data_IF_184630941587
#
_entry.id   IF_184630941587
#
_cell.length_a   1.000
_cell.length_b   1.000
_cell.length_c   1.000
_cell.angle_alpha   90.00
_cell.angle_beta   90.00
_cell.angle_gamma   90.00
#
_symmetry.space_group_name_H-M   'P 1'
#
loop_
_entity.id
_entity.type
_entity.pdbx_description
1 polymer ?
#
# COMPACT_ATOMS: atom_id res chain seq x y z
N UNK A 1 -29.67 -38.71 3.29
CA UNK A 1 -28.95 -39.40 1.96
C UNK A 1 -28.46 -38.84 1.35
N UNK A 2 -29.30 -38.39 0.42
CA UNK A 2 -29.62 -37.87 -0.82
C UNK A 2 -27.99 -37.05 -0.80
N UNK A 3 -28.41 -36.15 -0.22
CA UNK A 3 -26.77 -35.01 -0.03
C UNK A 3 -25.77 -35.38 0.01
N UNK A 4 -25.46 -36.36 1.05
CA UNK A 4 -24.23 -37.61 1.52
C UNK A 4 -23.67 -37.42 0.09
N UNK A 5 -24.65 -38.57 -0.78
CA UNK A 5 -24.96 -38.84 -2.12
C UNK A 5 -24.14 -38.31 -2.96
N UNK A 6 -24.65 -36.74 -2.86
CA UNK A 6 -23.70 -36.07 -4.20
C UNK A 6 -22.62 -35.09 -3.58
N UNK A 7 -22.57 -35.00 -2.43
CA UNK A 7 -21.39 -34.77 -1.86
C UNK A 7 -20.14 -35.82 -2.36
N UNK A 8 -20.39 -36.97 -2.11
CA UNK A 8 -19.00 -38.04 -2.73
C UNK A 8 -19.03 -38.29 -3.91
N UNK A 9 -20.21 -38.02 -4.87
CA UNK A 9 -19.75 -37.69 -6.30
C UNK A 9 -18.93 -36.45 -6.42
N UNK A 10 -19.26 -35.20 -5.85
CA UNK A 10 -18.45 -34.51 -6.63
C UNK A 10 -17.10 -34.60 -5.69
N UNK A 11 -16.92 -35.22 -4.74
CA UNK A 11 -15.44 -35.36 -3.79
C UNK A 11 -14.58 -36.88 -5.07
N UNK A 12 -15.24 -37.50 -5.58
CA UNK A 12 -15.04 -38.48 -6.21
C UNK A 12 -14.53 -37.94 -7.57
N UNK A 13 -15.66 -37.05 -8.43
CA UNK A 13 -14.81 -36.15 -9.73
C UNK A 13 -13.50 -35.34 -9.49
N UNK A 14 -13.52 -35.24 -8.46
CA UNK A 14 -12.43 -33.74 -8.07
C UNK A 14 -10.89 -34.56 -7.64
N UNK A 15 -10.91 -35.99 -7.54
CA UNK A 15 -9.60 -36.44 -7.10
C UNK A 15 -9.26 -37.36 -8.34
N UNK A 16 -8.17 -37.38 -8.77
CA UNK A 16 -7.20 -37.57 -9.84
C UNK A 16 -7.02 -39.68 -9.27
N UNK A 17 -8.26 -39.95 -8.91
CA UNK A 17 -8.03 -41.69 -9.29
C UNK A 17 -7.33 -42.52 -7.82
N UNK A 18 -7.11 -41.61 -6.74
CA UNK A 18 -6.84 -42.22 -5.58
C UNK A 18 -8.15 -42.08 -4.38
N UNK A 19 -8.85 -41.90 -4.90
CA UNK A 19 -10.15 -41.56 -3.92
C UNK A 19 -10.64 -42.84 -2.67
N UNK A 20 -10.31 -43.17 -1.52
CA UNK A 20 -11.18 -43.84 -0.80
C UNK A 20 -12.31 -43.68 -0.52
N UNK A 21 -13.23 -43.87 -1.34
CA UNK A 21 -15.25 -43.69 -0.95
C UNK A 21 -15.13 -44.38 0.23
N UNK A 22 -14.81 -45.11 0.81
CA UNK A 22 -15.22 -46.18 2.72
C UNK A 22 -14.76 -45.31 3.17
N UNK A 23 -13.07 -44.93 3.37
CA UNK A 23 -12.62 -43.84 4.18
C UNK A 23 -13.72 -42.76 4.34
N UNK A 24 -13.68 -41.62 3.58
CA UNK A 24 -14.11 -40.46 3.64
C UNK A 24 -15.69 -40.42 3.53
N UNK A 25 -16.84 -41.90 3.37
CA UNK A 25 -17.62 -41.96 4.01
C UNK A 25 -17.86 -41.95 5.52
N UNK A 26 -16.68 -42.78 6.02
CA UNK A 26 -16.81 -43.33 7.77
C UNK A 26 -16.24 -41.41 8.46
N UNK A 27 -15.86 -40.86 7.52
CA UNK A 27 -14.70 -39.56 7.93
C UNK A 27 -16.38 -38.47 8.16
N UNK A 28 -17.09 -38.47 6.86
CA UNK A 28 -18.18 -38.28 7.21
C UNK A 28 -19.25 -38.03 8.12
N UNK A 29 -18.98 -39.65 8.26
CA UNK A 29 -20.61 -40.28 9.43
C UNK A 29 -20.28 -40.05 10.52
N UNK A 30 -18.65 -39.56 10.67
CA UNK A 30 -18.30 -39.74 12.22
C UNK A 30 -18.02 -38.04 12.59
N UNK A 31 -18.44 -36.86 11.71
CA UNK A 31 -18.02 -35.42 12.20
C UNK A 31 -19.28 -35.17 12.70
N UNK A 32 -18.90 -34.94 14.22
CA UNK A 32 -19.42 -34.78 15.44
C UNK A 32 -20.09 -32.73 15.01
N UNK A 33 -20.70 -32.29 15.71
CA UNK A 33 -21.48 -30.89 16.05
C UNK A 33 -20.27 -29.71 15.52
N UNK A 34 -19.96 -29.02 14.47
CA UNK A 34 -19.38 -27.71 14.26
C UNK A 34 -17.57 -28.31 13.94
N UNK A 35 -17.89 -29.53 13.07
CA UNK A 35 -16.37 -30.05 12.45
C UNK A 35 -16.81 -30.18 10.96
N UNK A 36 -16.11 -29.69 9.96
CA UNK A 36 -15.95 -29.45 8.80
C UNK A 36 -14.81 -30.15 8.23
N UNK A 37 -15.38 -30.92 6.94
CA UNK A 37 -14.10 -31.56 6.01
C UNK A 37 -13.59 -30.61 5.36
N UNK A 38 -12.44 -29.60 5.02
CA UNK A 38 -11.70 -29.38 4.12
C UNK A 38 -10.76 -30.11 3.05
N UNK A 39 -11.58 -30.48 1.88
CA UNK A 39 -10.71 -31.19 0.63
C UNK A 39 -9.79 -30.09 -0.13
N UNK A 40 -8.97 -30.15 -0.07
CA UNK A 40 -8.60 -29.10 -1.11
C UNK A 40 -8.32 -29.89 -2.48
N UNK A 41 -8.45 -29.21 -3.56
CA UNK A 41 -8.13 -30.06 -5.28
C UNK A 41 -6.45 -30.14 -5.24
N UNK A 42 -5.95 -29.35 -4.39
CA UNK A 42 -4.46 -28.77 -4.99
C UNK A 42 -4.09 -30.18 -4.02
N UNK A 43 -4.30 -30.18 -2.85
CA UNK A 43 -3.67 -31.08 -2.00
C UNK A 43 -4.12 -32.73 -1.86
N UNK A 44 -3.57 -33.88 -1.61
CA UNK A 44 -3.98 -35.02 -1.55
C UNK A 44 -4.73 -35.46 -0.43
N UNK A 45 -4.61 -34.74 0.73
CA UNK A 45 -5.20 -35.22 2.32
C UNK A 45 -6.57 -34.33 2.06
N UNK A 46 -7.24 -34.62 2.99
CA UNK A 46 -8.73 -34.23 3.16
C UNK A 46 -8.43 -33.90 4.93
N UNK A 47 -8.80 -32.91 5.27
CA UNK A 47 -8.14 -32.38 6.40
C UNK A 47 -10.07 -32.17 7.40
N UNK A 48 -10.12 -32.41 8.37
CA UNK A 48 -10.92 -32.39 9.43
C UNK A 48 -10.66 -31.05 10.52
N UNK A 49 -11.63 -30.38 10.07
CA UNK A 49 -11.35 -29.02 11.42
C UNK A 49 -12.50 -28.88 12.15
N UNK A 50 -12.57 -28.08 13.29
CA UNK A 50 -13.51 -27.63 13.98
C UNK A 50 -13.48 -25.91 14.45
N UNK A 51 -14.54 -25.56 14.29
CA UNK A 51 -14.62 -24.25 14.56
C UNK A 51 -14.28 -24.23 16.10
N UNK A 52 -13.85 -23.05 16.45
CA UNK A 52 -13.65 -22.76 18.05
C UNK A 52 -15.02 -21.72 18.28
N UNK A 53 -15.52 -22.31 20.04
CA UNK A 53 -16.53 -21.35 20.46
C UNK A 53 -15.84 -19.78 20.63
N UNK A 54 -16.03 -19.02 19.52
CA UNK A 54 -15.32 -17.91 20.19
C UNK A 54 -16.39 -16.93 19.85
N UNK A 55 -17.21 -16.10 20.82
CA UNK A 55 -17.80 -14.98 21.42
C UNK A 55 -16.77 -13.92 20.98
N UNK A 56 -17.00 -13.56 19.35
CA UNK A 56 -16.21 -12.04 19.18
C UNK A 56 -17.52 -11.31 19.18
N UNK A 57 -16.86 -10.07 20.14
CA UNK A 57 -17.86 -9.09 20.35
C UNK A 57 -17.37 -7.94 19.28
N UNK A 58 -17.64 -7.49 18.50
CA UNK A 58 -17.68 -6.46 17.48
C UNK A 58 -17.80 -5.49 18.12
N UNK A 59 -16.88 -4.47 18.95
CA UNK A 59 -17.13 -3.18 19.10
C UNK A 59 -17.21 -1.97 18.36
N UNK A 60 -18.39 -1.13 17.85
CA UNK A 60 -18.82 -0.07 17.23
C UNK A 60 -17.23 0.51 16.80
N UNK A 61 -17.47 1.59 16.19
CA UNK A 61 -16.34 2.23 15.72
C UNK A 61 -15.29 2.64 16.78
N UNK A 62 -14.05 2.41 16.26
CA UNK A 62 -13.14 2.92 17.52
C UNK A 62 -13.12 4.48 17.67
N UNK A 63 -12.87 4.91 18.87
CA UNK A 63 -12.60 6.00 19.55
C UNK A 63 -11.48 6.21 19.04
N UNK A 64 -10.59 7.93 19.44
CA UNK A 64 -9.67 8.36 18.57
C UNK A 64 -8.56 7.54 19.62
N UNK A 65 -8.44 7.27 20.80
CA UNK A 65 -8.16 6.84 22.32
C UNK A 65 -7.97 4.88 22.29
N UNK A 66 -8.82 4.82 21.88
CA UNK A 66 -8.60 3.01 21.53
C UNK A 66 -7.85 3.08 20.58
N UNK A 67 -8.05 4.00 19.34
CA UNK A 67 -6.64 3.67 18.34
C UNK A 67 -5.44 3.82 18.82
N UNK A 68 -5.08 5.30 19.68
CA UNK A 68 -3.98 5.23 20.05
C UNK A 68 -3.55 4.57 21.00
N UNK A 69 -4.34 3.93 22.25
CA UNK A 69 -3.88 2.58 22.57
C UNK A 69 -3.70 1.53 22.39
N UNK A 70 -4.44 1.06 20.91
CA UNK A 70 -3.83 0.09 19.96
C UNK A 70 -2.39 -0.06 19.25
N UNK A 71 -2.52 1.37 18.92
CA UNK A 71 -0.99 1.56 17.84
C UNK A 71 -0.12 1.71 18.51
N UNK A 72 0.15 1.92 20.10
CA UNK A 72 1.09 2.55 21.10
C UNK A 72 2.19 1.18 20.65
N UNK A 73 1.76 0.07 21.19
CA UNK A 73 2.62 -1.03 20.73
C UNK A 73 2.84 -1.65 19.39
N UNK A 74 2.15 -1.49 18.16
CA UNK A 74 2.71 -1.17 16.99
C UNK A 74 3.77 0.09 16.82
N UNK A 75 3.47 1.18 17.32
CA UNK A 75 4.65 2.28 17.19
C UNK A 75 5.89 1.96 17.33
N UNK A 76 6.30 1.35 18.80
CA UNK A 76 6.91 0.79 19.61
C UNK A 76 7.75 -0.05 18.90
N UNK A 77 7.08 -1.22 17.92
CA UNK A 77 7.53 -2.13 17.01
C UNK A 77 8.17 -1.65 15.91
N UNK A 78 7.71 -1.24 15.24
CA UNK A 78 7.91 0.17 14.32
C UNK A 78 9.28 0.58 14.78
N UNK A 79 9.38 1.87 15.78
CA UNK A 79 10.61 2.60 16.28
C UNK A 79 11.45 1.69 16.53
N UNK A 80 11.47 0.45 16.59
CA UNK A 80 12.28 -0.72 17.08
C UNK A 80 13.23 -1.05 16.12
N UNK A 81 11.84 -1.23 15.11
CA UNK A 81 12.62 -1.86 13.82
C UNK A 81 13.39 -1.00 13.19
N UNK A 82 12.96 0.60 12.85
CA UNK A 82 13.56 1.74 12.21
C UNK A 82 14.93 1.94 13.10
N UNK A 83 15.02 1.53 14.57
CA UNK A 83 16.26 1.59 14.87
C UNK A 83 17.41 0.59 14.75
N UNK A 84 16.50 -0.43 14.24
CA UNK A 84 17.55 -1.61 14.05
C UNK A 84 17.85 -1.68 12.48
N UNK A 85 16.95 -1.00 11.64
CA UNK A 85 17.66 -0.43 9.88
C UNK A 85 18.22 1.25 9.85
N UNK A 86 19.11 1.38 11.33
CA UNK A 86 20.09 2.32 11.12
C UNK A 86 20.81 2.40 9.82
N UNK A 87 20.12 2.63 8.66
CA UNK A 87 21.04 3.30 7.24
C UNK A 87 22.32 3.82 8.00
N UNK A 88 23.29 3.08 7.14
CA UNK A 88 24.84 4.33 7.99
C UNK A 88 24.30 5.81 7.56
N UNK A 89 24.95 6.16 8.73
CA UNK A 89 24.63 7.56 8.97
C UNK A 89 25.32 8.36 7.94
N UNK A 90 25.03 8.83 6.28
CA UNK A 90 25.45 9.47 5.62
C UNK A 90 24.90 10.80 6.47
N UNK A 91 26.26 11.37 6.77
CA UNK A 91 27.00 12.66 6.88
C UNK A 91 25.57 13.50 6.75
N UNK A 92 24.87 14.26 7.33
CA UNK A 92 24.39 15.19 7.27
C UNK A 92 24.80 16.91 7.05
N UNK A 93 24.46 17.37 5.66
CA UNK A 93 25.27 18.35 5.47
C UNK A 93 23.96 20.06 6.28
N UNK A 94 24.67 21.08 6.58
CA UNK A 94 24.35 21.89 7.05
C UNK A 94 23.72 23.12 5.93
N UNK A 95 23.86 22.47 4.93
CA UNK A 95 23.33 23.66 3.38
C UNK A 95 23.27 22.52 2.86
N UNK A 96 21.62 23.29 1.82
CA UNK A 96 21.13 22.51 1.01
C UNK A 96 21.66 21.92 -0.29
N UNK A 97 21.83 20.67 -0.75
CA UNK A 97 22.31 20.41 -2.26
C UNK A 97 22.28 21.12 -3.07
N UNK A 98 23.31 21.29 -3.80
CA UNK A 98 23.62 22.06 -5.20
C UNK A 98 22.79 21.33 -6.06
N UNK A 99 21.61 21.59 -6.57
CA UNK A 99 21.31 21.02 -7.80
C UNK A 99 21.51 21.86 -9.19
N UNK A 100 21.36 21.46 -10.49
CA UNK A 100 21.25 21.84 -11.72
C UNK A 100 20.62 23.41 -11.66
N UNK A 101 20.56 24.15 -12.78
CA UNK A 101 19.58 25.30 -12.06
C UNK A 101 18.28 25.38 -12.95
N UNK A 102 18.27 24.02 -13.52
CA UNK A 102 16.65 23.29 -14.54
C UNK A 102 15.72 22.35 -13.39
N UNK A 103 16.54 22.04 -12.65
CA UNK A 103 15.99 21.55 -11.54
C UNK A 103 15.21 21.82 -10.24
N UNK A 104 14.45 22.32 -10.46
CA UNK A 104 13.46 22.84 -8.95
C UNK A 104 13.69 22.42 -7.98
N UNK A 105 14.17 22.77 -6.57
CA UNK A 105 14.09 22.24 -5.49
C UNK A 105 13.42 22.63 -4.68
N UNK A 106 12.37 21.96 -3.53
CA UNK A 106 11.46 22.50 -3.15
C UNK A 106 11.18 22.06 -1.70
N UNK A 107 11.13 22.67 -0.54
CA UNK A 107 10.73 21.53 0.86
C UNK A 107 9.34 21.92 1.41
N UNK A 108 9.26 20.63 2.24
CA UNK A 108 7.89 20.65 2.46
C UNK A 108 7.97 21.66 3.93
N UNK A 109 6.93 22.29 4.38
CA UNK A 109 7.30 23.29 5.87
C UNK A 109 6.52 22.13 6.87
N UNK A 110 7.65 22.34 8.00
CA UNK A 110 7.73 21.77 9.10
C UNK A 110 7.56 22.86 10.13
N UNK A 111 6.50 22.42 11.29
CA UNK A 111 6.85 22.99 12.90
C UNK A 111 7.80 22.25 14.07
N UNK A 112 8.48 20.88 13.56
CA UNK A 112 9.41 20.44 14.26
C UNK A 112 10.72 21.59 14.38
N UNK A 113 11.66 21.41 15.60
CA UNK A 113 13.17 22.02 16.20
C UNK A 113 14.12 21.83 15.29
N UNK A 114 14.07 19.90 15.32
CA UNK A 114 15.50 19.25 14.58
C UNK A 114 15.22 18.63 13.70
N UNK A 115 15.02 19.39 11.96
CA UNK A 115 14.93 18.72 11.02
C UNK A 115 15.60 18.68 10.22
N UNK A 116 15.59 17.49 9.51
CA UNK A 116 16.54 16.44 8.43
C UNK A 116 15.59 16.33 7.18
N UNK A 117 15.91 17.28 6.14
CA UNK A 117 15.46 16.93 4.89
C UNK A 117 16.01 15.87 4.19
N UNK A 118 15.07 15.09 3.49
CA UNK A 118 15.48 13.42 2.70
C UNK A 118 15.17 13.55 1.63
N UNK A 119 16.34 13.45 0.71
CA UNK A 119 15.55 13.98 -0.94
C UNK A 119 14.77 13.09 -1.51
N UNK A 120 13.73 13.53 -1.72
CA UNK A 120 12.42 12.74 -2.61
C UNK A 120 12.26 12.97 -3.90
N UNK A 121 11.78 12.47 -4.64
CA UNK A 121 10.96 13.34 -5.88
C UNK A 121 9.37 13.51 -6.30
N UNK A 122 9.66 14.51 -6.36
CA UNK A 122 7.94 15.05 -6.67
C UNK A 122 7.50 15.36 -7.40
N UNK A 123 5.99 14.71 -7.90
CA UNK A 123 5.10 14.49 -8.87
C UNK A 123 4.07 15.58 -8.56
N UNK A 124 3.98 16.89 -9.02
CA UNK A 124 2.50 17.37 -9.25
C UNK A 124 1.73 17.28 -10.36
N UNK A 125 0.52 16.86 -10.04
CA UNK A 125 -0.38 16.64 -11.31
C UNK A 125 -1.84 17.64 -11.26
N UNK A 126 -1.91 18.08 -12.16
CA UNK A 126 -3.32 18.37 -12.40
C UNK A 126 -4.45 17.51 -13.44
N UNK A 127 -5.46 16.72 -12.76
CA UNK A 127 -5.94 15.78 -13.71
C UNK A 127 -7.56 16.47 -13.96
N UNK A 128 -8.18 16.37 -15.07
CA UNK A 128 -9.34 16.92 -15.15
C UNK A 128 -10.25 15.63 -15.87
N UNK A 129 -11.04 14.82 -15.21
CA UNK A 129 -12.01 13.93 -15.51
C UNK A 129 -13.31 14.59 -16.29
N UNK A 130 -13.47 14.46 -17.81
CA UNK A 130 -14.66 14.47 -18.26
C UNK A 130 -15.72 13.16 -18.52
N UNK A 131 -17.10 13.75 -18.24
CA UNK A 131 -17.83 12.35 -19.32
C UNK A 131 -19.02 12.74 -19.82
N UNK A 132 -18.99 13.33 -20.94
CA UNK A 132 -20.31 13.77 -21.40
C UNK A 132 -21.46 12.92 -21.08
N UNK A 133 -21.28 11.39 -20.64
CA UNK A 133 -22.96 10.78 -21.03
C UNK A 133 -23.40 10.97 -19.30
N UNK A 134 -22.08 11.53 -18.76
CA UNK A 134 -22.86 11.48 -17.17
C UNK A 134 -22.69 13.40 -16.70
N UNK A 135 -22.71 13.94 -17.56
CA UNK A 135 -22.30 15.46 -17.31
C UNK A 135 -21.32 15.39 -16.63
N UNK A 136 -20.11 14.73 -16.38
CA UNK A 136 -19.23 15.09 -15.25
C UNK A 136 -17.60 16.30 -15.92
N UNK A 137 -17.30 16.98 -15.20
CA UNK A 137 -16.20 17.58 -15.50
C UNK A 137 -16.01 17.80 -13.95
N UNK A 138 -14.87 17.57 -13.81
CA UNK A 138 -14.14 17.26 -12.35
C UNK A 138 -13.00 17.75 -12.66
N UNK A 139 -11.89 18.83 -11.99
CA UNK A 139 -10.56 18.84 -11.92
C UNK A 139 -9.87 18.33 -10.27
N UNK A 140 -8.88 17.72 -10.14
CA UNK A 140 -8.27 17.19 -9.19
C UNK A 140 -6.63 17.26 -9.11
N UNK A 141 -6.38 18.24 -7.94
CA UNK A 141 -5.19 18.26 -7.79
C UNK A 141 -4.57 17.13 -7.16
N UNK A 142 -3.25 17.14 -7.26
CA UNK A 142 -2.64 15.80 -6.37
C UNK A 142 -1.13 15.99 -6.65
N UNK A 143 -0.50 15.27 -5.37
CA UNK A 143 1.11 15.61 -5.03
C UNK A 143 1.31 14.27 -4.82
N UNK A 144 2.41 13.90 -5.20
CA UNK A 144 3.28 12.72 -4.53
C UNK A 144 4.72 12.87 -4.65
N UNK A 145 5.11 11.94 -4.11
CA UNK A 145 6.70 11.70 -3.32
C UNK A 145 7.34 10.67 -3.51
N UNK A 146 8.30 10.25 -4.21
CA UNK A 146 8.92 8.80 -4.33
C UNK A 146 10.17 9.11 -3.78
N UNK A 147 11.40 7.90 -3.14
CA UNK A 147 12.39 8.12 -2.49
C UNK A 147 13.21 7.79 -3.77
N UNK A 148 13.95 7.77 -4.05
CA UNK A 148 15.10 7.61 -5.04
C UNK A 148 15.48 6.26 -4.79
N UNK A 149 15.43 5.48 -5.23
CA UNK A 149 16.48 3.89 -5.20
C UNK A 149 17.73 3.86 -5.78
N UNK A 150 18.22 2.95 -4.77
CA UNK A 150 19.81 2.62 -4.93
C UNK A 150 20.26 1.95 -6.67
N UNK A 151 19.06 1.55 -7.04
CA UNK A 151 19.37 0.73 -8.37
C UNK A 151 18.86 1.71 -9.84
N UNK A 152 19.74 0.95 -10.90
CA UNK A 152 19.83 1.90 -12.21
C UNK A 152 18.85 2.16 -12.98
N UNK A 153 18.05 2.01 -12.57
CA UNK A 153 16.33 2.80 -12.55
C UNK A 153 16.38 4.31 -11.83
N UNK A 154 17.29 3.98 -10.94
CA UNK A 154 16.50 5.32 -9.71
C UNK A 154 15.59 6.33 -9.05
N UNK A 155 14.05 5.24 -9.88
CA UNK A 155 12.98 5.83 -9.35
C UNK A 155 11.89 4.72 -9.74
N UNK A 156 10.81 4.37 -8.90
CA UNK A 156 9.81 3.49 -9.38
C UNK A 156 8.27 3.93 -8.68
N UNK A 157 7.58 5.12 -9.59
CA UNK A 157 6.10 5.43 -8.85
C UNK A 157 5.52 4.71 -8.62
N UNK A 158 5.44 3.21 -8.70
CA UNK A 158 4.54 2.85 -7.84
C UNK A 158 4.61 2.36 -6.38
N UNK A 159 5.81 2.85 -6.33
CA UNK A 159 6.11 3.35 -4.19
C UNK A 159 5.77 4.65 -3.95
N UNK A 160 5.21 5.58 -4.77
CA UNK A 160 4.99 7.20 -4.45
C UNK A 160 3.63 6.60 -3.53
N UNK A 161 4.25 7.60 -2.72
CA UNK A 161 3.07 8.40 -1.25
C UNK A 161 2.21 9.63 -1.67
N UNK A 162 1.08 9.63 -1.81
CA UNK A 162 0.13 10.25 -1.85
C UNK A 162 -0.07 11.55 -0.97
N UNK A 163 0.68 12.86 -1.22
CA UNK A 163 0.80 13.51 -0.18
C UNK A 163 -0.49 14.49 -0.13
N UNK A 164 -0.44 14.32 1.39
CA UNK A 164 -1.94 15.65 1.49
C UNK A 164 -1.77 17.09 1.59
N UNK A 165 -0.92 17.69 0.19
CA UNK A 165 -0.53 18.86 0.11
C UNK A 165 -0.81 19.12 -1.27
N UNK A 166 -0.76 20.37 -1.24
CA UNK A 166 -0.65 21.64 -2.60
C UNK A 166 0.39 21.72 -2.61
N UNK A 167 0.57 22.60 -4.41
CA UNK A 167 1.58 22.73 -4.73
C UNK A 167 1.97 24.31 -4.06
N UNK A 168 1.16 24.68 -4.02
CA UNK A 168 1.34 26.11 -2.76
C UNK A 168 1.71 26.00 -1.30
N UNK A 169 1.84 24.20 -0.65
CA UNK A 169 2.34 24.19 0.26
C UNK A 169 3.64 24.19 0.57
N UNK A 170 4.47 24.14 -0.76
CA UNK A 170 5.98 23.63 -1.21
C UNK A 170 6.47 25.39 -1.13
N UNK A 171 7.63 25.31 -0.60
CA UNK A 171 8.37 26.34 -0.42
C UNK A 171 10.14 26.12 -1.12
N UNK A 172 10.25 27.52 -1.60
CA UNK A 172 11.75 26.94 -2.39
C UNK A 172 12.91 27.35 -1.11
N UNK A 173 12.45 27.67 -0.10
CA UNK A 173 14.02 27.62 1.20
C UNK A 173 13.74 26.57 2.15
N UNK A 174 14.13 26.21 2.77
CA UNK A 174 14.40 25.03 3.86
C UNK A 174 14.48 26.15 4.88
N UNK A 175 13.99 25.38 6.07
CA UNK A 175 13.89 25.64 7.41
C UNK A 175 15.41 26.51 7.56
N UNK A 176 15.58 27.17 8.33
CA UNK A 176 16.45 27.75 9.30
C UNK A 176 16.95 27.21 10.17
N UNK A 177 18.72 26.83 10.09
CA UNK A 177 19.21 25.50 11.15
C UNK A 177 18.87 23.73 11.09
N UNK A 178 17.90 23.53 9.79
CA UNK A 178 18.04 22.77 8.70
C UNK A 178 19.00 21.64 8.57
N UNK A 179 19.32 20.40 8.45
CA UNK A 179 20.13 19.42 8.26
C UNK A 179 19.55 18.58 6.94
N UNK A 180 20.47 18.35 5.98
CA UNK A 180 20.44 17.90 4.54
C UNK A 180 20.86 16.68 4.74
N UNK A 181 20.54 15.79 4.23
CA UNK A 181 20.85 14.08 3.73
C UNK A 181 21.19 14.57 2.51
N UNK A 182 22.87 13.27 2.18
CA UNK A 182 22.96 13.94 1.13
C UNK A 182 22.14 13.52 -0.39
N UNK A 183 22.15 14.26 -1.48
CA UNK A 183 21.28 14.26 -2.42
C UNK A 183 22.12 13.35 -3.20
N UNK A 184 20.96 12.10 -3.84
CA UNK A 184 21.54 10.56 -4.39
C UNK A 184 22.12 10.99 -5.92
N UNK A 185 23.33 10.60 -6.44
CA UNK A 185 23.67 11.41 -7.89
C UNK A 185 22.82 11.62 -9.04
N UNK A 186 21.77 10.73 -9.16
CA UNK A 186 20.90 10.29 -10.07
C UNK A 186 19.81 11.77 -9.99
N UNK A 187 20.13 12.22 -8.84
CA UNK A 187 19.08 14.47 -8.74
C UNK A 187 19.64 14.90 -9.40
N UNK A 188 21.35 15.00 -9.98
CA UNK A 188 22.09 15.84 -10.36
C UNK A 188 21.90 15.87 -11.53
N UNK A 189 21.37 15.26 -12.43
CA UNK A 189 21.43 14.72 -13.61
C UNK A 189 20.14 15.26 -14.15
N UNK A 190 20.09 16.59 -15.17
CA UNK A 190 18.66 17.06 -15.20
C UNK A 190 18.01 16.51 -16.63
N UNK A 191 18.51 15.57 -17.46
CA UNK A 191 18.45 14.63 -18.07
C UNK A 191 17.58 13.56 -17.72
N UNK A 192 17.79 12.80 -16.20
CA UNK A 192 16.73 11.88 -15.56
C UNK A 192 15.49 12.57 -15.77
N UNK A 193 15.42 14.15 -15.22
CA UNK A 193 14.08 14.60 -14.97
C UNK A 193 12.74 14.23 -16.34
N UNK A 194 13.14 14.35 -17.97
CA UNK A 194 12.75 14.14 -19.20
C UNK A 194 12.19 12.71 -18.81
N UNK A 195 13.00 12.03 -18.31
CA UNK A 195 12.11 10.45 -18.34
C UNK A 195 11.04 9.95 -17.12
N UNK A 196 11.81 10.96 -16.01
CA UNK A 196 10.71 10.53 -14.76
C UNK A 196 9.66 11.02 -14.70
N UNK A 197 10.02 12.41 -15.70
CA UNK A 197 8.00 13.41 -15.97
C UNK A 197 7.46 12.13 -17.00
N UNK A 198 7.67 11.71 -17.94
CA UNK A 198 7.20 10.76 -18.56
C UNK A 198 6.75 9.83 -18.17
N UNK A 199 7.17 8.95 -17.37
CA UNK A 199 6.89 7.99 -16.87
C UNK A 199 6.22 8.33 -15.71
N UNK A 200 5.95 9.15 -14.66
CA UNK A 200 4.93 9.77 -14.16
C UNK A 200 3.96 10.21 -14.68
N UNK A 201 3.35 10.65 -15.79
CA UNK A 201 2.55 10.14 -16.64
C UNK A 201 1.79 9.45 -17.04
N UNK A 202 2.54 8.21 -17.12
CA UNK A 202 2.17 7.12 -17.58
C UNK A 202 1.34 6.40 -16.15
N UNK A 203 2.49 6.66 -14.95
CA UNK A 203 1.61 5.87 -14.22
C UNK A 203 0.62 6.93 -13.71
N UNK A 204 0.39 8.21 -13.13
CA UNK A 204 -1.01 9.00 -12.72
C UNK A 204 -2.47 8.53 -13.77
N UNK A 205 -1.79 8.41 -15.46
CA UNK A 205 -3.29 7.67 -16.03
C UNK A 205 -3.47 6.28 -15.70
N UNK A 206 -2.85 5.52 -15.32
CA UNK A 206 -2.88 4.30 -14.91
C UNK A 206 -3.61 3.97 -13.49
N UNK A 207 -3.18 4.59 -12.47
CA UNK A 207 -3.60 4.81 -11.13
C UNK A 207 -3.95 5.94 -10.45
N UNK A 208 -4.54 6.46 -11.58
CA UNK A 208 -5.35 7.92 -10.91
C UNK A 208 -6.90 7.61 -11.39
N UNK A 209 -8.25 7.13 -10.93
CA UNK A 209 -9.44 7.12 -11.79
C UNK A 209 -9.88 8.00 -10.16
N UNK A 210 -10.98 8.54 -10.84
CA UNK A 210 -12.57 8.63 -10.53
C UNK A 210 -13.64 7.52 -10.73
N UNK A 211 -13.87 7.62 -9.14
CA UNK A 211 -15.13 6.44 -9.05
C UNK A 211 -16.19 6.98 -8.91
N UNK A 212 -17.33 6.54 -9.99
CA UNK A 212 -18.53 7.31 -10.02
C UNK A 212 -19.54 5.94 -8.85
N UNK A 213 -20.32 6.66 -8.05
CA UNK A 213 -21.28 5.58 -7.60
C UNK A 213 -22.41 5.66 -8.71
N UNK A 214 -23.68 4.72 -8.62
CA UNK A 214 -25.14 4.89 -9.22
C UNK A 214 -25.78 4.74 -8.26
N UNK A 215 -26.76 5.10 -7.80
CA UNK A 215 -27.73 5.27 -6.81
C UNK A 215 -29.27 4.59 -7.42
N UNK A 216 -29.68 3.64 -7.46
CA UNK A 216 -30.51 2.85 -7.72
C UNK A 216 -32.14 3.62 -8.29
N UNK A 217 -32.08 4.33 -6.80
CA UNK A 217 -33.64 5.30 -6.30
C UNK A 217 -34.05 6.31 -7.46
N UNK A 218 -32.62 6.78 -8.03
CA UNK A 218 -33.20 7.52 -9.51
C UNK A 218 -33.02 7.12 -10.57
#
# INVERSE_FOLDING_TARGET
>A
ERDKARVMEGLEGASDGNFDKQAMERTLAGLGKRRFLLHNVHEDEAVVFGTRWVLSYLAGPLTRDSIRTLMQTARAQIESAIRKVSKPQRKTEATAPALPPAVEQVFVHTLESDVVYHPRLIGAVNMAFSNARYQIEQEHSAVFAVDFDDGPAGIGWDNADSLALTVDDLRDEGRDGASYAPCPSAAGVAKNYTAWTRDFKRWVRQNETLTLYRSKNY
#
